data_IF_143164078436
#
_entry.id   IF_143164078436
#
_cell.length_a   1.000
_cell.length_b   1.000
_cell.length_c   1.000
_cell.angle_alpha   90.00
_cell.angle_beta   90.00
_cell.angle_gamma   90.00
#
_symmetry.space_group_name_H-M   'P 1'
#
loop_
_entity.id
_entity.type
_entity.pdbx_description
1 polymer ?
#
# COMPACT_ATOMS: atom_id res chain seq x y z
N UNK A 1 17.60 -20.61 -7.63
CA UNK A 1 17.25 -19.29 -7.16
C UNK A 1 15.82 -20.06 -6.82
N UNK A 2 15.83 -19.69 -5.48
CA UNK A 2 13.96 -19.97 -4.95
C UNK A 2 13.10 -19.09 -5.26
N UNK A 3 12.24 -18.92 -5.21
CA UNK A 3 10.67 -18.49 -5.45
C UNK A 3 10.24 -18.23 -4.35
N UNK A 4 9.82 -16.77 -3.25
CA UNK A 4 8.93 -17.03 -2.19
C UNK A 4 7.47 -16.32 -2.99
N UNK A 5 6.37 -17.28 -2.38
CA UNK A 5 5.09 -16.78 -2.88
C UNK A 5 4.57 -16.61 -1.87
N UNK A 6 3.80 -15.66 -2.15
CA UNK A 6 2.74 -14.54 -1.43
C UNK A 6 1.30 -14.80 -1.97
N UNK A 7 0.73 -14.93 -0.50
CA UNK A 7 -1.16 -15.94 -0.69
C UNK A 7 -1.70 -14.39 -0.66
N UNK A 8 -2.70 -14.20 -1.61
CA UNK A 8 -3.34 -12.91 -1.19
C UNK A 8 -4.74 -13.30 -1.76
N UNK A 9 -5.87 -12.43 -0.74
CA UNK A 9 -7.22 -12.55 -0.78
C UNK A 9 -7.64 -11.36 -0.46
N UNK A 10 -8.78 -11.00 -1.53
CA UNK A 10 -9.17 -10.18 -2.40
C UNK A 10 -10.30 -9.59 -0.92
N UNK A 11 -10.92 -8.74 -0.33
CA UNK A 11 -11.84 -8.11 0.47
C UNK A 11 -12.91 -7.99 -0.41
N UNK A 12 -14.29 -7.93 -0.51
CA UNK A 12 -15.58 -7.33 -0.52
C UNK A 12 -15.24 -6.27 -1.65
N UNK A 13 -14.77 -5.18 -0.84
CA UNK A 13 -14.23 -3.36 -1.31
C UNK A 13 -13.03 -3.30 -2.43
N UNK A 14 -12.36 -4.53 -2.62
CA UNK A 14 -11.48 -4.93 -3.53
C UNK A 14 -11.65 -5.50 -5.23
N UNK A 15 -12.60 -5.61 -5.03
CA UNK A 15 -13.93 -6.75 -5.63
C UNK A 15 -13.59 -5.66 -7.16
N UNK A 16 -12.85 -5.97 -8.66
CA UNK A 16 -12.71 -5.22 -9.48
C UNK A 16 -11.30 -4.29 -9.69
N UNK A 17 -10.59 -4.22 -8.68
CA UNK A 17 -9.14 -3.92 -8.55
C UNK A 17 -8.10 -5.11 -8.70
N UNK A 18 -7.30 -4.93 -9.79
CA UNK A 18 -6.07 -5.96 -10.03
C UNK A 18 -5.40 -6.20 -8.76
N UNK A 19 -4.94 -7.25 -8.63
CA UNK A 19 -3.50 -7.49 -7.86
C UNK A 19 -2.54 -7.41 -7.46
N UNK A 20 -1.72 -6.72 -7.21
CA UNK A 20 -0.34 -6.19 -6.63
C UNK A 20 0.45 -7.02 -7.89
N UNK A 21 1.81 -6.23 -8.36
CA UNK A 21 1.99 -6.57 -9.53
C UNK A 21 3.52 -5.72 -9.25
N UNK A 22 4.49 -6.35 -9.94
CA UNK A 22 5.82 -6.44 -10.42
C UNK A 22 5.67 -5.13 -11.53
N UNK A 23 5.79 -4.10 -11.63
CA UNK A 23 5.71 -3.31 -13.27
C UNK A 23 6.83 -3.57 -14.00
N UNK A 24 8.41 -4.01 -13.23
CA UNK A 24 9.29 -4.64 -14.07
C UNK A 24 9.81 -5.76 -13.79
N UNK A 25 10.50 -6.84 -14.42
CA UNK A 25 11.08 -7.84 -13.77
C UNK A 25 12.34 -7.27 -12.57
N UNK A 26 12.77 -6.19 -12.86
CA UNK A 26 13.88 -5.79 -11.59
C UNK A 26 13.24 -4.88 -10.66
N UNK A 27 11.82 -4.70 -10.73
CA UNK A 27 11.39 -3.51 -9.26
C UNK A 27 11.41 -4.71 -8.30
N UNK A 28 11.94 -3.39 -6.81
CA UNK A 28 11.80 -4.33 -5.55
C UNK A 28 10.58 -4.42 -5.10
N UNK A 29 9.42 -3.30 -5.44
CA UNK A 29 8.43 -3.04 -4.68
C UNK A 29 7.18 -3.33 -6.06
N UNK A 30 5.99 -3.60 -5.17
CA UNK A 30 4.88 -3.66 -5.99
C UNK A 30 3.64 -2.63 -5.55
N UNK A 31 3.08 -2.45 -6.64
CA UNK A 31 2.37 -1.11 -5.86
C UNK A 31 0.77 -1.91 -5.59
N UNK A 32 0.47 -0.68 -3.83
CA UNK A 32 -0.61 -1.04 -3.52
C UNK A 32 -1.98 -0.04 -3.78
N UNK A 33 -2.98 -0.58 -4.34
CA UNK A 33 -4.04 0.34 -5.13
C UNK A 33 -5.12 0.81 -3.66
N UNK A 34 -5.91 2.32 -3.70
CA UNK A 34 -6.46 2.53 -2.66
C UNK A 34 -8.11 1.84 -2.87
N UNK A 35 -8.32 1.08 -1.71
CA UNK A 35 -9.82 0.30 -2.25
C UNK A 35 -10.89 0.97 -1.58
N UNK A 36 -11.22 2.70 -1.46
CA UNK A 36 -12.19 2.87 -1.00
C UNK A 36 -13.16 3.11 -1.87
N UNK A 37 -14.56 3.33 -1.29
CA UNK A 37 -15.48 2.86 -1.81
C UNK A 37 -15.76 4.64 -2.32
N UNK A 38 -15.85 5.17 -1.55
CA UNK A 38 -15.90 6.53 -2.00
C UNK A 38 -14.48 7.80 -2.03
N UNK A 39 -14.19 8.78 -2.45
CA UNK A 39 -12.81 9.80 -2.98
C UNK A 39 -12.82 9.88 -0.91
N UNK A 40 -11.97 9.73 -0.83
CA UNK A 40 -11.25 9.91 0.61
C UNK A 40 -10.66 11.56 0.42
N UNK A 41 -10.26 12.63 0.97
CA UNK A 41 -9.35 13.88 1.23
C UNK A 41 -8.95 13.93 2.50
N UNK A 42 -7.34 14.26 2.34
CA UNK A 42 -6.62 14.13 3.00
C UNK A 42 -6.11 15.56 3.08
N UNK A 43 -6.27 16.67 4.62
CA UNK A 43 -6.12 18.12 4.20
C UNK A 43 -4.91 18.24 4.56
N UNK A 44 -4.31 19.61 4.36
CA UNK A 44 -2.29 19.14 4.91
C UNK A 44 -2.36 19.40 5.97
N UNK A 45 -1.23 18.52 6.49
CA UNK A 45 -1.08 18.01 7.96
C UNK A 45 -2.36 16.88 8.68
N UNK A 46 -3.23 16.57 7.32
CA UNK A 46 -4.18 15.69 8.24
C UNK A 46 -3.41 14.14 8.05
N UNK A 47 -3.99 13.02 8.23
CA UNK A 47 -3.59 11.69 7.61
C UNK A 47 -4.63 10.80 7.87
N UNK A 48 -4.75 10.20 7.08
CA UNK A 48 -6.13 8.73 6.90
C UNK A 48 -5.53 7.07 6.99
N UNK A 49 -6.22 6.44 7.06
CA UNK A 49 -5.74 5.36 6.88
C UNK A 49 -6.84 4.77 5.93
N UNK A 50 -5.86 4.04 4.68
CA UNK A 50 -6.25 4.00 3.34
C UNK A 50 -6.44 2.46 3.38
N UNK A 51 -7.57 1.85 2.77
CA UNK A 51 -7.83 -0.03 3.40
C UNK A 51 -7.53 -0.22 1.21
N UNK A 52 -6.38 -1.63 1.74
CA UNK A 52 -5.93 -1.80 0.10
C UNK A 52 -7.28 -2.99 -0.22
N UNK A 53 -8.58 -3.51 0.85
CA UNK A 53 -8.81 -4.48 0.26
C UNK A 53 -8.38 -5.86 0.05
N UNK A 54 -7.13 -6.17 0.83
CA UNK A 54 -5.94 -7.16 0.62
C UNK A 54 -5.76 -8.01 1.78
N UNK A 55 -5.68 -9.18 2.06
CA UNK A 55 -5.08 -10.35 2.96
C UNK A 55 -3.86 -10.70 2.35
N UNK A 56 -2.91 -10.46 3.57
CA UNK A 56 -1.25 -11.67 3.13
C UNK A 56 -1.13 -12.97 3.96
N UNK A 57 -0.43 -13.92 2.95
CA UNK A 57 -0.05 -14.86 3.99
C UNK A 57 1.13 -14.61 3.16
N UNK A 58 2.35 -14.43 3.79
CA UNK A 58 3.68 -14.02 3.73
C UNK A 58 4.22 -15.58 3.83
N UNK A 59 5.14 -15.91 3.14
CA UNK A 59 6.26 -16.86 3.14
C UNK A 59 7.17 -17.04 4.64
N UNK A 60 7.47 -18.18 4.96
CA UNK A 60 8.01 -18.06 6.42
C UNK A 60 9.54 -17.57 6.53
N UNK A 61 10.36 -16.52 7.33
CA UNK A 61 11.24 -16.19 7.28
C UNK A 61 10.85 -14.44 6.75
N UNK A 62 9.77 -14.46 6.25
CA UNK A 62 9.78 -13.04 5.55
C UNK A 62 8.91 -11.69 6.70
N UNK A 63 9.00 -10.87 6.30
CA UNK A 63 8.36 -9.24 5.93
C UNK A 63 8.01 -8.94 4.88
N UNK A 64 6.74 -7.89 4.86
CA UNK A 64 6.35 -7.00 4.20
C UNK A 64 6.75 -5.64 4.49
N UNK A 65 7.84 -4.71 3.70
CA UNK A 65 7.58 -3.23 4.08
C UNK A 65 6.56 -2.84 3.27
N UNK A 66 5.89 -1.88 3.88
CA UNK A 66 4.96 -1.22 3.11
C UNK A 66 6.04 0.68 3.16
N UNK A 67 5.82 1.25 1.95
CA UNK A 67 6.55 2.47 1.54
C UNK A 67 5.96 3.37 1.11
N UNK A 68 6.58 4.26 1.24
CA UNK A 68 5.24 5.53 -0.05
C UNK A 68 5.65 5.57 -1.68
N UNK A 69 4.96 5.92 -1.85
CA UNK A 69 5.52 5.99 -3.70
C UNK A 69 6.50 7.57 -4.01
N UNK A 70 7.45 7.74 -4.35
CA UNK A 70 8.22 8.68 -4.54
C UNK A 70 7.52 10.37 -5.23
N UNK A 71 6.89 9.50 -6.38
CA UNK A 71 6.09 10.65 -7.15
C UNK A 71 4.89 11.62 -6.21
N UNK A 72 4.41 10.53 -5.86
CA UNK A 72 3.30 10.97 -4.47
C UNK A 72 4.30 12.32 -3.52
N UNK A 73 4.94 11.89 -3.03
CA UNK A 73 5.83 12.81 -2.26
C UNK A 73 6.29 13.78 -2.49
N UNK A 74 6.89 13.60 -4.00
CA UNK A 74 7.39 15.06 -5.07
C UNK A 74 6.22 15.87 -4.97
N UNK A 75 5.49 15.37 -5.71
CA UNK A 75 4.40 16.10 -6.07
C UNK A 75 3.40 17.06 -5.00
N UNK A 76 2.76 16.01 -4.07
CA UNK A 76 1.78 15.92 -3.70
C UNK A 76 2.07 16.23 -2.19
N UNK A 77 3.25 15.76 -1.56
CA UNK A 77 4.26 15.58 -0.15
C UNK A 77 3.12 14.69 0.85
N UNK A 78 2.98 13.54 0.02
CA UNK A 78 2.10 12.56 0.14
C UNK A 78 3.12 11.52 0.97
N UNK A 79 3.13 11.37 2.33
CA UNK A 79 4.07 10.67 3.07
C UNK A 79 3.32 9.27 3.58
N UNK A 80 3.76 8.50 4.39
CA UNK A 80 3.48 7.22 5.49
C UNK A 80 4.30 7.97 6.59
N UNK A 81 3.31 7.64 8.29
CA UNK A 81 3.97 8.92 9.08
C UNK A 81 4.90 7.54 9.78
N UNK A 82 4.59 6.37 9.41
CA UNK A 82 5.41 5.10 10.36
C UNK A 82 5.98 4.26 9.11
N UNK A 83 6.33 4.99 7.78
CA UNK A 83 7.64 4.48 6.97
C UNK A 83 8.94 3.73 7.31
N UNK A 84 9.30 2.88 6.77
CA UNK A 84 8.25 2.07 6.25
C UNK A 84 7.55 0.98 7.03
N UNK A 85 6.51 0.85 6.95
CA UNK A 85 5.29 -0.02 7.55
C UNK A 85 5.79 -1.47 7.57
N UNK A 86 5.35 -1.82 8.95
CA UNK A 86 5.97 -3.53 9.00
C UNK A 86 4.53 -4.84 8.73
N UNK A 87 4.62 -5.17 8.09
CA UNK A 87 3.64 -6.78 7.89
C UNK A 87 4.44 -8.06 8.71
N UNK A 88 3.70 -8.54 9.63
CA UNK A 88 4.40 -9.68 9.89
C UNK A 88 4.28 -10.68 9.37
N UNK A 89 4.78 -12.08 9.48
CA UNK A 89 4.92 -13.10 8.90
C UNK A 89 3.18 -13.85 9.29
N UNK A 90 2.65 -13.41 10.46
CA UNK A 90 1.71 -14.15 11.10
C UNK A 90 0.40 -12.86 11.06
N UNK A 91 0.46 -12.20 10.26
CA UNK A 91 -0.28 -11.05 10.32
C UNK A 91 -1.62 -11.05 9.22
N UNK A 92 -2.55 -11.61 9.70
CA UNK A 92 -3.90 -12.06 8.94
C UNK A 92 -5.32 -11.34 8.75
N UNK A 93 -5.15 -9.67 9.09
CA UNK A 93 -5.88 -8.65 8.88
C UNK A 93 -5.14 -8.09 7.26
N UNK A 94 -6.51 -6.88 7.10
CA UNK A 94 -6.38 -6.59 6.43
C UNK A 94 -5.07 -5.52 6.07
N UNK A 95 -4.74 -5.48 4.84
CA UNK A 95 -3.56 -4.39 4.88
C UNK A 95 -3.78 -2.86 4.45
N UNK A 96 -3.67 -2.42 5.15
CA UNK A 96 -4.15 -0.85 5.17
C UNK A 96 -2.98 0.24 5.53
N UNK A 97 -2.80 1.17 4.28
CA UNK A 97 -1.98 2.28 4.58
C UNK A 97 -2.37 3.50 5.32
N UNK A 98 -1.00 4.30 5.81
CA UNK A 98 -1.20 5.31 6.52
C UNK A 98 -1.24 6.09 5.74
N UNK A 99 -1.98 7.39 5.45
CA UNK A 99 -0.77 8.15 4.73
C UNK A 99 -1.26 9.25 5.27
N UNK A 100 -0.42 10.54 5.27
CA UNK A 100 0.03 11.52 5.45
C UNK A 100 0.01 12.96 4.86
N UNK A 101 -0.52 13.92 4.82
CA UNK A 101 -0.40 15.05 3.78
C UNK A 101 0.44 15.96 4.47
N UNK A 102 2.07 16.15 3.98
CA UNK A 102 2.80 17.20 4.75
C UNK A 102 2.70 17.93 3.02
N UNK A 103 2.10 18.03 2.60
CA UNK A 103 2.18 19.16 1.09
C UNK A 103 1.33 20.68 1.95
N UNK A 104 1.17 21.31 0.77
CA UNK A 104 0.05 22.55 0.81
C UNK A 104 -1.16 22.48 0.61
N UNK A 105 -1.69 21.80 0.06
CA UNK A 105 -2.86 20.86 -0.59
C UNK A 105 -3.15 20.15 -0.16
N UNK A 106 -4.75 20.06 -0.45
CA UNK A 106 -5.53 19.02 0.23
C UNK A 106 -5.40 17.95 -0.63
N UNK A 107 -5.32 16.78 -0.50
CA UNK A 107 -4.95 15.29 -1.28
C UNK A 107 -6.06 14.41 -0.93
N UNK A 108 -6.69 14.27 -2.64
CA UNK A 108 -7.81 13.37 -2.72
C UNK A 108 -7.32 11.89 -2.85
N UNK A 109 -7.82 11.04 -2.27
CA UNK A 109 -7.55 9.20 -2.67
C UNK A 109 -8.94 8.99 -3.08
N UNK A 110 -8.57 8.41 -4.30
CA UNK A 110 -9.60 7.76 -5.40
C UNK A 110 -9.20 6.16 -5.56
N UNK A 111 -10.49 5.53 -5.58
CA UNK A 111 -10.47 4.39 -5.52
C UNK A 111 -9.39 3.81 -7.14
N UNK A 112 -8.41 3.11 -6.80
CA UNK A 112 -7.58 2.33 -7.56
C UNK A 112 -6.56 2.89 -7.68
N UNK A 113 -6.04 3.93 -6.94
CA UNK A 113 -5.06 5.16 -6.90
C UNK A 113 -4.44 4.37 -6.61
N UNK A 114 -2.81 4.26 -7.28
CA UNK A 114 -1.30 3.76 -6.32
C UNK A 114 -0.90 4.77 -5.27
N UNK A 115 -1.44 3.83 -4.08
CA UNK A 115 -0.83 4.47 -3.42
C UNK A 115 0.36 4.72 -1.95
N UNK A 116 1.08 3.06 -2.47
CA UNK A 116 1.91 3.45 -1.46
C UNK A 116 2.58 1.74 -2.68
N UNK A 117 3.54 1.27 -2.10
CA UNK A 117 4.27 0.32 -2.56
C UNK A 117 5.10 -0.84 -1.44
N UNK A 118 4.72 -2.37 -1.73
CA UNK A 118 4.90 -3.38 -1.04
C UNK A 118 6.41 -3.94 -1.38
N UNK A 119 7.17 -4.32 -0.49
CA UNK A 119 8.30 -5.10 -0.48
C UNK A 119 8.43 -5.78 -0.16
N UNK A 120 8.68 -7.20 -0.47
CA UNK A 120 9.09 -8.36 0.63
C UNK A 120 10.21 -8.42 0.65
N UNK A 121 10.61 -8.70 1.90
CA UNK A 121 11.82 -9.03 2.35
C UNK A 121 12.04 -10.02 3.51
N UNK A 122 13.56 -10.82 3.35
CA UNK A 122 13.72 -11.94 3.94
C UNK A 122 13.79 -11.38 5.69
#
# INVERSE_FOLDING_TARGET
>A
MSRATIQVTRLPHAEGLPLPAYATPGAAGMDLLAAVTAPLTIPPGGRALVPTGLRVALPAGHELQVRPRSGLALKHGITMPNTPGTVDEDYRGELSVILMNAGQESFTVERGMRIAQAVLAP
#
